data_IF_859561124309
#
_entry.id   IF_859561124309
#
_cell.length_a   1.000
_cell.length_b   1.000
_cell.length_c   1.000
_cell.angle_alpha   90.00
_cell.angle_beta   90.00
_cell.angle_gamma   90.00
#
_symmetry.space_group_name_H-M   'P 1'
#
loop_
_entity.id
_entity.type
_entity.pdbx_description
1 polymer ?
#
# COMPACT_ATOMS: atom_id res chain seq x y z
N UNK A 1 -8.52 2.15 -10.70
CA UNK A 1 -7.53 3.37 -11.06
C UNK A 1 -6.37 3.09 -12.05
N UNK A 2 -5.69 4.30 -12.59
CA UNK A 2 -4.19 3.82 -13.05
C UNK A 2 -3.13 3.68 -11.95
N UNK A 3 -2.54 3.21 -12.17
CA UNK A 3 -1.37 3.33 -10.98
C UNK A 3 -0.87 4.52 -10.21
N UNK A 4 -1.18 5.85 -11.33
CA UNK A 4 -0.56 7.17 -10.62
C UNK A 4 -1.68 7.53 -9.38
N UNK A 5 -3.30 7.36 -10.18
CA UNK A 5 -4.18 8.11 -8.95
C UNK A 5 -4.23 7.18 -7.72
N UNK A 6 -3.48 5.10 -7.89
CA UNK A 6 -3.62 4.38 -6.60
C UNK A 6 -2.40 5.13 -5.67
N UNK A 7 -1.37 5.27 -5.76
CA UNK A 7 -0.12 5.70 -5.13
C UNK A 7 -0.25 7.02 -4.85
N UNK A 8 -1.16 8.12 -5.47
CA UNK A 8 -1.52 9.87 -4.72
C UNK A 8 -1.83 9.48 -4.06
N UNK A 9 -3.33 8.50 -4.29
CA UNK A 9 -4.44 8.65 -3.31
C UNK A 9 -4.44 7.84 -1.94
N UNK A 10 -3.57 6.52 -1.82
CA UNK A 10 -2.60 5.86 -1.24
C UNK A 10 -1.80 6.81 -0.44
N UNK A 11 -1.06 7.36 -0.63
CA UNK A 11 -0.17 8.41 -0.29
C UNK A 11 -0.59 9.06 0.54
N UNK A 12 -1.51 10.09 -0.24
CA UNK A 12 -2.74 11.23 0.91
C UNK A 12 -3.42 10.56 1.67
N UNK A 13 -3.44 9.40 1.99
CA UNK A 13 -4.61 8.53 2.81
C UNK A 13 -3.57 8.30 3.83
N UNK A 14 -2.47 8.09 3.62
CA UNK A 14 -1.46 6.61 4.55
C UNK A 14 -0.35 7.90 5.75
N UNK A 15 0.00 8.90 4.74
CA UNK A 15 0.55 9.83 5.29
C UNK A 15 0.01 10.94 6.44
N UNK A 16 -0.91 11.10 6.44
CA UNK A 16 -0.94 11.86 7.66
C UNK A 16 -1.72 11.07 9.11
N UNK A 17 -2.11 9.53 8.70
CA UNK A 17 -2.29 8.50 9.45
C UNK A 17 -1.14 7.91 10.30
N UNK A 18 0.02 8.02 9.52
CA UNK A 18 1.66 7.10 9.89
C UNK A 18 2.17 8.35 10.53
N UNK A 19 1.85 9.76 10.67
CA UNK A 19 2.70 11.00 11.16
C UNK A 19 2.06 11.21 12.55
N UNK A 20 0.20 11.02 12.69
CA UNK A 20 -0.61 10.85 13.88
C UNK A 20 0.01 9.77 14.83
N UNK A 21 0.16 8.61 14.09
CA UNK A 21 0.35 7.54 15.31
C UNK A 21 1.74 7.74 15.11
N UNK A 22 2.78 8.33 15.07
CA UNK A 22 4.27 8.65 15.31
C UNK A 22 4.33 7.56 14.71
N UNK A 23 3.90 6.65 13.85
CA UNK A 23 4.99 5.41 13.19
C UNK A 23 5.96 6.21 11.76
N UNK A 24 5.58 7.27 11.55
CA UNK A 24 6.41 7.76 10.10
C UNK A 24 7.77 7.52 9.96
N UNK A 25 8.05 6.84 8.57
CA UNK A 25 9.51 5.96 8.65
C UNK A 25 9.50 5.97 7.19
N UNK A 26 11.03 6.47 6.71
CA UNK A 26 10.56 6.59 5.16
C UNK A 26 10.68 5.23 4.40
N UNK A 27 11.50 4.05 4.93
CA UNK A 27 11.48 2.85 4.67
C UNK A 27 9.66 2.15 4.19
N UNK A 28 8.55 2.64 5.17
CA UNK A 28 7.36 2.37 5.70
C UNK A 28 6.86 3.05 4.60
N UNK A 29 7.08 4.38 4.13
CA UNK A 29 6.66 5.01 3.26
C UNK A 29 6.93 4.33 1.91
N UNK A 30 7.79 3.98 1.43
CA UNK A 30 8.35 3.36 0.44
C UNK A 30 7.38 2.14 0.20
N UNK A 31 7.10 0.97 1.23
CA UNK A 31 7.05 0.18 1.74
C UNK A 31 5.12 0.66 0.86
N UNK A 32 4.67 1.76 1.53
CA UNK A 32 3.20 1.98 1.11
C UNK A 32 2.70 2.29 -0.16
N UNK A 33 4.59 2.86 -0.88
CA UNK A 33 4.11 3.39 -2.47
C UNK A 33 4.34 1.93 -3.12
N UNK A 34 5.18 0.84 -2.86
CA UNK A 34 4.89 -0.20 -3.36
C UNK A 34 4.36 -0.95 -3.26
N UNK A 35 3.12 -1.14 -1.92
CA UNK A 35 2.40 -2.06 -2.07
C UNK A 35 0.89 -1.28 -2.38
N UNK A 36 0.72 -0.11 -2.66
CA UNK A 36 -0.02 0.60 -3.68
C UNK A 36 -0.14 0.11 -5.11
N UNK A 37 0.86 -0.54 -5.62
CA UNK A 37 1.53 -0.89 -7.31
C UNK A 37 1.23 -2.34 -7.10
N UNK A 38 1.26 -3.17 -6.05
CA UNK A 38 1.55 -4.58 -5.62
C UNK A 38 0.06 -5.57 -6.58
N UNK A 39 -1.39 -5.01 -6.45
CA UNK A 39 -2.17 -5.39 -6.59
C UNK A 39 -2.14 -5.30 -8.23
N UNK A 40 -2.23 -4.39 -8.96
CA UNK A 40 -2.14 -3.95 -10.48
C UNK A 40 -1.14 -4.72 -11.30
N UNK A 41 -0.20 -5.35 -10.53
CA UNK A 41 0.62 -6.03 -11.39
C UNK A 41 -0.04 -7.44 -12.55
N UNK A 42 -1.00 -7.37 -11.59
CA UNK A 42 -1.43 -8.86 -12.17
C UNK A 42 -2.24 -8.44 -13.72
N UNK A 43 -2.31 -7.06 -13.93
CA UNK A 43 -3.30 -6.46 -15.25
C UNK A 43 -2.23 -7.15 -16.13
N UNK A 44 -2.47 -8.07 -17.51
CA UNK A 44 -2.40 -8.09 -18.49
C UNK A 44 -1.87 -7.30 -19.14
N UNK A 45 -0.48 -6.74 -19.56
CA UNK A 45 -0.38 -5.34 -20.42
C UNK A 45 0.61 -4.72 -19.70
N UNK A 46 0.71 -4.33 -18.34
CA UNK A 46 1.04 -3.67 -17.70
C UNK A 46 2.78 -3.80 -17.80
N UNK A 47 3.97 -3.38 -17.79
CA UNK A 47 5.36 -3.03 -17.96
C UNK A 47 5.68 -4.28 -16.90
N UNK A 48 5.12 -4.54 -15.88
CA UNK A 48 5.52 -5.63 -14.62
C UNK A 48 4.93 -7.12 -15.19
N UNK A 49 3.92 -7.25 -15.46
CA UNK A 49 3.68 -8.22 -16.08
C UNK A 49 4.07 -9.45 -17.20
N UNK A 50 4.94 -8.93 -17.64
CA UNK A 50 5.96 -9.09 -18.77
C UNK A 50 7.27 -10.31 -17.74
N UNK A 51 7.49 -10.27 -16.96
CA UNK A 51 8.31 -11.00 -16.45
C UNK A 51 7.73 -12.01 -15.44
N UNK A 52 6.72 -12.20 -15.49
CA UNK A 52 5.84 -13.37 -15.42
C UNK A 52 4.11 -13.61 -15.47
N UNK A 53 4.07 -13.78 -17.06
CA UNK A 53 3.30 -13.71 -18.21
C UNK A 53 2.32 -14.67 -17.65
N UNK A 54 2.43 -15.98 -17.11
CA UNK A 54 1.73 -17.22 -16.90
C UNK A 54 0.69 -17.02 -15.80
N UNK A 55 1.38 -16.48 -14.89
CA UNK A 55 0.00 -16.39 -13.63
C UNK A 55 -1.08 -15.64 -14.06
N UNK A 56 -0.93 -14.78 -14.29
CA UNK A 56 -1.93 -13.22 -14.94
C UNK A 56 -2.76 -14.41 -15.49
N UNK A 57 -2.45 -14.94 -16.49
CA UNK A 57 -3.56 -16.09 -17.48
C UNK A 57 -4.28 -16.84 -16.65
N UNK A 58 -3.94 -17.29 -15.79
CA UNK A 58 -4.28 -18.57 -14.94
C UNK A 58 -5.01 -17.86 -13.76
N UNK A 59 -4.70 -17.21 -13.63
CA UNK A 59 -5.75 -15.89 -12.23
C UNK A 59 -7.21 -15.15 -13.11
N UNK A 60 -6.62 -14.93 -14.33
CA UNK A 60 -7.77 -14.05 -14.55
C UNK A 60 -8.89 -15.25 -15.11
N UNK A 61 -8.05 -16.50 -15.83
CA UNK A 61 -9.25 -17.29 -16.42
C UNK A 61 -10.14 -18.14 -15.24
N UNK A 62 -9.67 -18.26 -13.86
CA UNK A 62 -9.90 -18.78 -12.47
C UNK A 62 -10.79 -18.07 -12.13
N UNK A 63 -10.49 -16.87 -11.55
CA UNK A 63 -11.11 -15.57 -10.86
C UNK A 63 -10.97 -14.31 -11.60
N UNK A 64 -11.37 -14.64 -12.87
CA UNK A 64 -12.19 -13.10 -13.58
C UNK A 64 -11.38 -11.71 -13.36
N UNK A 65 -11.71 -10.79 -13.80
CA UNK A 65 -11.10 -9.56 -13.66
C UNK A 65 -11.08 -9.21 -12.14
N UNK A 66 -9.74 -9.21 -11.81
CA UNK A 66 -9.39 -8.36 -10.15
C UNK A 66 -9.57 -9.31 -9.35
N UNK A 67 -8.82 -10.66 -9.79
CA UNK A 67 -9.47 -11.98 -9.17
C UNK A 67 -8.67 -12.02 -7.91
N UNK A 68 -7.97 -13.32 -7.26
CA UNK A 68 -7.47 -13.41 -5.86
C UNK A 68 -6.49 -12.90 -5.76
N UNK A 69 -5.52 -11.95 -6.26
CA UNK A 69 -4.94 -10.89 -6.16
C UNK A 69 -5.22 -9.80 -5.12
N UNK A 70 -6.72 -9.50 -5.52
CA UNK A 70 -7.30 -8.19 -5.50
C UNK A 70 -8.33 -8.64 -4.41
N UNK A 71 -7.53 -9.43 -3.18
CA UNK A 71 -8.72 -10.04 -2.14
C UNK A 71 -7.86 -9.63 -0.70
N UNK A 72 -8.46 -9.95 0.29
CA UNK A 72 -8.30 -9.63 1.67
C UNK A 72 -7.42 -10.27 2.05
N UNK A 73 -7.50 -11.73 1.05
CA UNK A 73 -6.86 -12.81 1.90
C UNK A 73 -4.83 -12.37 1.08
N UNK A 74 -4.89 -12.17 0.16
CA UNK A 74 -3.64 -11.64 -0.34
C UNK A 74 -3.24 -10.89 0.24
N UNK A 75 -3.98 -9.81 0.84
CA UNK A 75 -3.63 -8.46 1.79
C UNK A 75 -2.83 -9.51 3.07
N UNK A 76 -3.77 -9.76 3.54
CA UNK A 76 -3.26 -10.70 5.09
C UNK A 76 -2.25 -11.58 4.91
N UNK A 77 -1.79 -12.57 3.69
CA UNK A 77 -0.87 -13.14 3.41
C UNK A 77 0.45 -12.37 4.24
N UNK A 78 0.51 -10.99 2.97
CA UNK A 78 1.87 -9.86 3.58
C UNK A 78 1.65 -9.38 5.01
N UNK A 79 0.82 -9.27 5.60
CA UNK A 79 0.93 -9.11 7.11
C UNK A 79 1.21 -10.45 7.79
N UNK A 80 0.39 -11.41 7.17
CA UNK A 80 1.21 -12.76 8.31
C UNK A 80 2.74 -12.73 8.40
N UNK A 81 3.05 -12.82 7.06
CA UNK A 81 4.58 -12.63 6.62
C UNK A 81 5.13 -11.21 7.81
N UNK A 82 4.51 -10.47 7.57
CA UNK A 82 5.38 -9.11 8.37
C UNK A 82 5.47 -9.27 9.72
N UNK A 83 4.04 -9.94 10.30
CA UNK A 83 4.11 -10.51 12.32
C UNK A 83 5.50 -11.01 12.29
N UNK A 84 5.25 -12.08 11.80
CA UNK A 84 6.21 -13.38 11.81
C UNK A 84 7.86 -13.03 11.45
N UNK A 85 8.30 -12.10 10.89
CA UNK A 85 9.19 -11.87 10.55
C UNK A 85 9.60 -10.63 11.48
N UNK A 86 8.36 -9.89 11.96
CA UNK A 86 8.53 -8.50 13.16
C UNK A 86 9.23 -9.85 14.26
N UNK A 87 8.20 -10.69 14.74
CA UNK A 87 8.53 -12.18 15.90
C UNK A 87 10.00 -12.28 15.54
N UNK A 88 10.44 -12.70 14.48
CA UNK A 88 11.64 -13.42 14.23
C UNK A 88 12.63 -12.04 14.56
N UNK A 89 12.75 -10.42 14.64
CA UNK A 89 13.53 -9.90 14.83
C UNK A 89 13.74 -9.06 16.08
N UNK A 90 12.39 -9.23 17.01
CA UNK A 90 11.97 -9.18 18.38
C UNK A 90 13.06 -10.13 19.40
N UNK A 91 12.62 -11.57 18.74
CA UNK A 91 13.45 -12.72 19.28
C UNK A 91 15.03 -13.04 18.99
N UNK A 92 15.68 -11.88 18.57
CA UNK A 92 16.77 -11.69 17.96
C UNK A 92 17.50 -13.17 17.27
N UNK A 93 16.26 -13.50 16.01
CA UNK A 93 16.85 -14.54 14.92
C UNK A 93 17.38 -14.10 14.02
N UNK A 94 16.54 -12.38 13.35
CA UNK A 94 16.99 -12.01 12.34
C UNK A 94 17.45 -10.22 12.93
N UNK A 95 18.91 -9.84 12.64
CA UNK A 95 19.09 -9.02 12.93
C UNK A 95 18.66 -7.51 12.08
N UNK A 96 17.91 -7.55 11.19
CA UNK A 96 17.18 -7.16 9.87
C UNK A 96 15.66 -6.78 10.27
N UNK A 97 16.24 -5.19 10.74
CA UNK A 97 14.62 -4.41 11.33
C UNK A 97 13.72 -4.02 9.44
N UNK A 98 14.86 -3.62 8.60
CA UNK A 98 14.08 -3.36 7.35
C UNK A 98 13.41 -3.97 6.95
N UNK A 99 13.39 -5.01 6.61
CA UNK A 99 12.02 -5.81 6.10
C UNK A 99 11.04 -5.95 6.52
N UNK A 100 10.58 -6.00 7.88
CA UNK A 100 9.68 -5.79 8.38
C UNK A 100 8.88 -4.38 7.89
N UNK A 101 9.84 -3.17 8.89
CA UNK A 101 8.97 -2.15 8.29
C UNK A 101 8.69 -1.89 7.03
N UNK A 102 9.27 -2.36 6.05
CA UNK A 102 9.16 -2.17 3.99
C UNK A 102 7.84 -2.99 4.23
N UNK A 103 7.63 -4.29 4.84
CA UNK A 103 6.58 -4.94 4.34
C UNK A 103 4.99 -4.46 5.11
N UNK A 104 5.24 -3.96 6.55
CA UNK A 104 4.50 -3.08 7.01
C UNK A 104 3.62 -2.39 6.32
N UNK A 105 4.69 -1.65 5.55
CA UNK A 105 4.21 -0.36 4.62
C UNK A 105 3.44 -1.01 3.46
N UNK A 106 3.96 -1.90 2.67
CA UNK A 106 3.65 -2.93 2.05
C UNK A 106 1.88 -3.39 2.34
N UNK A 107 1.56 -3.61 2.92
CA UNK A 107 0.55 -4.06 3.73
C UNK A 107 -0.43 -3.25 3.78
N UNK A 108 -0.44 -1.91 4.13
CA UNK A 108 -0.89 -0.84 4.52
C UNK A 108 -1.20 -0.41 3.02
N UNK A 109 -0.13 -0.05 2.39
CA UNK A 109 -0.78 0.08 0.49
C UNK A 109 -1.44 -0.62 0.25
N UNK A 110 -1.10 -1.61 -0.12
CA UNK A 110 -2.37 -3.08 -0.62
C UNK A 110 -3.38 -2.86 -0.33
N UNK A 111 -3.27 -3.20 0.91
CA UNK A 111 -4.85 -2.55 1.62
C UNK A 111 -5.79 -1.04 1.31
N UNK A 112 -4.95 -0.03 1.82
CA UNK A 112 -6.02 1.02 0.82
C UNK A 112 -5.93 0.80 -1.07
N UNK A 113 -5.02 0.21 -1.65
CA UNK A 113 -5.31 -0.10 -3.04
C UNK A 113 -6.48 -0.95 -3.19
N UNK A 114 -6.57 -1.75 -2.55
CA UNK A 114 -8.24 -2.94 -2.45
C UNK A 114 -9.10 -1.75 -2.36
N UNK A 115 -9.01 -0.83 -0.97
CA UNK A 115 -10.63 -0.01 -0.59
C UNK A 115 -10.34 1.05 -2.21
N UNK A 116 -9.33 1.49 -2.60
CA UNK A 116 -9.62 2.35 -3.70
C UNK A 116 -10.59 1.41 -4.80
N UNK A 117 -9.83 0.22 -5.37
CA UNK A 117 -10.57 -0.45 -6.21
C UNK A 117 -12.09 -1.23 -5.57
N UNK A 118 -12.56 -0.95 -4.81
CA UNK A 118 -13.40 -1.28 -3.84
C UNK A 118 -14.31 -0.26 -4.37
N UNK A 119 -14.29 1.09 -4.52
CA UNK A 119 -15.09 2.15 -4.81
C UNK A 119 -15.39 2.13 -6.33
N UNK A 120 -15.10 1.13 -7.29
CA UNK A 120 -15.15 1.34 -8.62
C UNK A 120 -16.01 0.58 -8.76
N UNK A 121 -16.65 0.78 -10.38
CA UNK A 121 -18.15 0.23 -11.00
C UNK A 121 -18.14 -1.06 -10.76
N UNK A 122 -17.29 -1.96 -10.56
CA UNK A 122 -16.75 -3.48 -10.73
C UNK A 122 -16.53 -3.46 -9.22
N UNK A 123 -15.84 -2.77 -8.53
CA UNK A 123 -15.72 -3.73 -7.27
C UNK A 123 -14.75 -4.74 -7.37
N UNK A 124 -14.56 -5.32 -6.24
CA UNK A 124 -13.62 -6.29 -5.93
C UNK A 124 -14.16 -7.71 -5.51
N UNK A 125 -13.00 -8.32 -5.75
CA UNK A 125 -13.57 -9.69 -5.14
C UNK A 125 -12.84 -10.11 -3.47
N UNK A 126 -13.47 -9.25 -2.87
CA UNK A 126 -12.80 -9.19 -1.33
C UNK A 126 -12.29 -10.68 -0.62
N UNK A 127 -13.46 -11.64 -0.74
CA UNK A 127 -13.07 -12.83 -0.49
C UNK A 127 -12.47 -13.92 -1.19
N UNK A 128 -11.97 -13.66 -2.02
CA UNK A 128 -11.57 -14.40 -2.94
C UNK A 128 -10.41 -14.75 -2.03
N UNK A 129 -9.81 -16.51 -2.28
CA UNK A 129 -10.42 -17.66 -3.71
C UNK A 129 -11.06 -18.34 -2.58
N UNK A 130 -11.96 -18.03 -1.25
CA UNK A 130 -12.92 -18.41 -0.69
C UNK A 130 -14.58 -18.17 -1.12
N UNK A 131 -14.07 -17.07 -1.65
CA UNK A 131 -15.42 -17.00 -2.41
C UNK A 131 -15.53 -15.60 -3.80
N UNK A 132 -16.25 -16.07 -4.87
CA UNK A 132 -16.09 -15.65 -5.90
C UNK A 132 -16.93 -14.21 -6.21
N UNK A 133 -17.40 -13.66 -5.52
CA UNK A 133 -18.24 -12.44 -5.47
C UNK A 133 -17.81 -11.47 -5.40
N UNK A 134 -18.05 -10.41 -6.32
CA UNK A 134 -17.73 -9.14 -6.36
C UNK A 134 -18.47 -8.49 -5.41
N UNK A 135 -17.89 -7.64 -4.80
CA UNK A 135 -18.63 -6.20 -3.59
C UNK A 135 -17.95 -5.00 -4.17
N UNK A 136 -18.79 -4.00 -3.79
CA UNK A 136 -19.02 -2.44 -4.03
C UNK A 136 -18.63 -1.81 -2.89
N UNK A 137 -17.62 -1.33 -2.05
CA UNK A 137 -17.73 -0.56 -1.14
C UNK A 137 -18.78 0.56 -1.69
N UNK A 138 -18.58 1.41 -2.22
CA UNK A 138 -19.32 2.28 -2.99
C UNK A 138 -21.20 2.04 -3.15
N UNK A 139 -21.44 1.10 -3.07
CA UNK A 139 -23.11 0.22 -3.11
C UNK A 139 -23.46 0.79 -1.88
N UNK A 140 -22.73 1.25 -0.56
CA UNK A 140 -23.43 2.03 0.77
C UNK A 140 -23.24 3.38 0.23
N UNK A 141 -24.53 4.28 0.72
CA UNK A 141 -25.26 5.04 0.97
C UNK A 141 -23.94 6.23 0.95
N UNK A 142 -23.64 6.43 1.86
CA UNK A 142 -22.51 7.13 2.65
C UNK A 142 -21.27 7.33 1.36
N UNK A 143 -20.87 6.28 0.24
CA UNK A 143 -19.99 6.04 -0.14
C UNK A 143 -20.07 6.08 -2.39
N UNK A 144 -21.51 6.36 -1.77
CA UNK A 144 -21.88 6.14 -3.65
C UNK A 144 -21.64 7.46 -3.96
N UNK A 145 -21.14 8.57 -3.85
CA UNK A 145 -20.54 9.90 -4.46
C UNK A 145 -18.76 9.43 -5.00
N UNK A 146 -18.03 8.91 -4.07
CA UNK A 146 -16.90 8.33 -4.15
C UNK A 146 -16.98 7.65 -5.50
N UNK A 147 -17.85 7.20 -6.28
CA UNK A 147 -18.04 5.89 -7.42
C UNK A 147 -17.54 6.19 -8.87
N UNK A 148 -16.40 5.36 -9.11
CA UNK A 148 -15.93 5.61 -10.08
C UNK A 148 -15.74 5.07 -11.31
N UNK A 149 -15.38 5.01 -12.70
CA UNK A 149 -15.00 4.15 -13.79
C UNK A 149 -13.89 4.47 -14.32
N UNK A 150 -13.07 3.32 -13.96
CA UNK A 150 -11.32 3.61 -14.78
C UNK A 150 -11.63 3.99 -16.58
N UNK A 151 -11.45 4.78 -16.66
CA UNK A 151 -11.70 5.27 -18.53
C UNK A 151 -9.72 5.54 -18.45
N UNK A 152 -9.19 4.58 -19.07
CA UNK A 152 -7.41 4.71 -19.19
C UNK A 152 -7.62 6.64 -19.49
N UNK A 153 -5.90 6.90 -18.55
CA UNK A 153 -5.48 8.53 -18.85
C UNK A 153 -5.66 8.58 -20.16
N UNK A 154 -5.10 7.86 -21.36
CA UNK A 154 -5.45 8.41 -22.75
C UNK A 154 -6.63 9.21 -23.17
N UNK A 155 -8.06 8.96 -22.25
CA UNK A 155 -9.40 8.63 -23.34
C UNK A 155 -10.15 9.51 -22.71
N UNK A 156 -9.53 10.85 -22.60
CA UNK A 156 -10.03 12.13 -21.89
C UNK A 156 -10.08 11.96 -20.56
N UNK A 157 -10.73 13.46 -19.99
CA UNK A 157 -11.07 13.63 -18.87
C UNK A 157 -11.79 13.01 -18.14
N UNK A 158 -11.54 12.44 -17.11
CA UNK A 158 -12.54 11.89 -16.15
C UNK A 158 -12.42 11.63 -14.79
N UNK A 159 -13.42 11.16 -14.00
CA UNK A 159 -13.61 11.22 -12.15
C UNK A 159 -12.13 10.74 -11.50
N UNK A 160 -11.00 10.13 -12.09
CA UNK A 160 -9.87 9.60 -12.16
C UNK A 160 -8.98 10.66 -11.87
N UNK A 161 -8.60 11.74 -13.18
CA UNK A 161 -8.27 12.83 -12.70
C UNK A 161 -7.91 13.49 -11.89
N UNK A 162 -9.44 14.01 -11.88
CA UNK A 162 -10.07 14.60 -10.05
C UNK A 162 -9.48 14.25 -9.33
N UNK A 163 -9.33 12.62 -8.69
CA UNK A 163 -9.09 11.86 -7.70
C UNK A 163 -7.81 12.57 -7.93
N UNK A 164 -7.04 11.81 -8.61
CA UNK A 164 -5.44 12.37 -9.08
C UNK A 164 -4.78 14.14 -8.86
N UNK A 165 -5.69 15.11 -9.03
CA UNK A 165 -5.40 16.20 -8.76
C UNK A 165 -5.91 16.69 -7.10
N UNK A 166 -7.05 15.98 -6.66
CA UNK A 166 -7.33 16.41 -5.29
C UNK A 166 -6.20 15.32 -4.23
N UNK A 167 -5.72 14.05 -4.53
CA UNK A 167 -4.92 13.43 -3.86
C UNK A 167 -3.17 14.40 -3.63
N UNK A 168 -2.68 15.07 -5.11
CA UNK A 168 -1.80 15.58 -5.05
C UNK A 168 -2.37 16.94 -4.08
N UNK A 169 -2.95 17.43 -4.57
CA UNK A 169 -3.53 18.97 -3.86
C UNK A 169 -3.46 18.97 -2.23
N UNK A 170 -4.18 17.33 -1.52
CA UNK A 170 -3.98 16.76 -0.23
C UNK A 170 -2.43 16.59 0.16
N UNK A 171 -1.51 16.17 -0.58
CA UNK A 171 -0.01 15.82 -0.24
C UNK A 171 0.98 17.36 -0.19
N UNK A 172 0.57 18.09 -0.89
CA UNK A 172 1.05 19.43 -0.77
C UNK A 172 0.72 20.25 0.78
N UNK A 173 -0.63 19.73 0.87
CA UNK A 173 -1.26 20.59 1.96
C UNK A 173 -0.69 19.55 3.43
N UNK A 174 -0.59 18.74 3.81
CA UNK A 174 0.10 17.30 4.39
C UNK A 174 1.62 18.36 4.32
N UNK A 175 2.26 18.10 3.58
CA UNK A 175 3.58 18.71 3.95
C UNK A 175 4.04 19.95 3.90
N UNK A 176 2.99 20.52 3.66
CA UNK A 176 3.37 21.86 4.35
C UNK A 176 2.77 21.88 5.87
N UNK A 177 1.39 21.17 6.34
CA UNK A 177 1.31 21.49 7.77
C UNK A 177 2.29 20.18 8.79
N UNK A 178 2.54 19.00 8.68
CA UNK A 178 3.78 18.29 8.91
C UNK A 178 5.13 18.20 8.18
N UNK A 179 5.95 19.28 7.93
CA UNK A 179 6.90 19.51 6.94
C UNK A 179 8.37 19.38 8.41
N UNK A 180 7.87 19.72 9.29
CA UNK A 180 9.06 19.22 10.86
C UNK A 180 8.93 17.82 10.88
N UNK A 181 7.88 17.14 11.14
CA UNK A 181 8.41 15.96 10.99
C UNK A 181 8.47 15.30 10.04
N UNK A 182 8.71 15.62 9.20
CA UNK A 182 8.67 14.89 7.37
C UNK A 182 10.42 15.28 7.32
N UNK A 183 10.71 16.57 7.68
CA UNK A 183 12.41 16.59 7.43
C UNK A 183 12.96 16.32 8.62
N UNK A 184 12.38 15.90 10.10
CA UNK A 184 13.06 14.85 11.19
C UNK A 184 13.43 13.55 10.46
N UNK A 185 11.99 13.15 9.81
CA UNK A 185 12.76 11.60 9.21
C UNK A 185 13.58 11.06 8.43
N UNK A 186 14.02 12.74 7.35
CA UNK A 186 14.63 12.62 5.85
C UNK A 186 16.08 13.21 6.91
N UNK A 187 16.39 13.68 7.76
CA UNK A 187 17.50 13.84 8.63
C UNK A 187 18.00 12.75 8.98
N UNK A 188 16.95 12.02 9.82
CA UNK A 188 17.43 10.61 10.28
C UNK A 188 18.01 9.60 9.24
N UNK A 189 17.04 9.64 8.03
CA UNK A 189 17.83 8.78 7.20
C UNK A 189 19.06 9.12 6.86
N UNK A 190 19.65 10.25 6.29
CA UNK A 190 20.49 11.04 6.23
C UNK A 190 21.82 10.20 6.86
N UNK A 191 21.44 11.05 8.35
CA UNK A 191 22.47 10.16 9.56
C UNK A 191 23.12 9.13 10.05
N UNK A 192 21.56 8.11 9.44
CA UNK A 192 22.04 6.83 9.95
C UNK A 192 23.02 6.23 8.66
N UNK A 193 22.44 7.09 7.29
CA UNK A 193 23.16 6.69 6.22
C UNK A 193 24.60 6.56 6.05
N UNK A 194 25.52 7.81 6.89
CA UNK A 194 26.28 7.95 6.72
C UNK A 194 27.26 7.80 7.74
N UNK A 195 26.62 6.97 8.91
CA UNK A 195 27.04 6.04 10.05
C UNK A 195 27.56 4.43 9.33
N UNK A 196 27.15 3.85 8.04
CA UNK A 196 26.59 3.00 8.41
C UNK A 196 25.23 2.70 8.49
N UNK A 197 24.31 2.03 8.19
CA UNK A 197 22.90 1.80 9.22
C UNK A 197 23.02 0.42 10.41
N UNK A 198 23.42 1.24 11.54
CA UNK A 198 23.61 1.23 12.65
C UNK A 198 22.39 1.36 13.53
N UNK A 199 20.78 0.72 13.11
CA UNK A 199 19.90 0.99 14.29
C UNK A 199 20.04 1.36 15.24
N UNK A 200 19.76 2.11 15.87
CA UNK A 200 19.19 1.69 17.94
C UNK A 200 18.62 1.13 17.81
N UNK A 201 19.56 -0.42 18.50
CA UNK A 201 19.23 -1.53 19.28
C UNK A 201 18.36 -0.97 20.13
N UNK A 202 16.80 -0.84 19.99
CA UNK A 202 15.75 -0.27 21.05
C UNK A 202 15.77 -1.62 21.56
N UNK A 203 15.66 -1.93 23.63
CA UNK A 203 15.37 -3.04 24.22
C UNK A 203 16.88 -3.52 24.59
N UNK A 204 17.27 -3.90 24.98
CA UNK A 204 18.05 -4.57 25.54
C UNK A 204 17.63 -3.77 27.16
N UNK A 205 16.12 -4.44 27.94
CA UNK A 205 16.34 -4.70 28.88
C UNK A 205 16.56 -5.44 29.41
N UNK A 206 17.94 -5.42 30.19
CA UNK A 206 18.42 -6.22 31.18
C UNK A 206 17.31 -6.86 32.15
N UNK A 207 16.82 -7.75 32.41
CA UNK A 207 16.55 -8.78 32.95
C UNK A 207 17.68 -9.41 33.44
N UNK A 208 17.96 -8.79 34.62
CA UNK A 208 18.52 -9.52 35.93
C UNK A 208 17.55 -10.06 36.48
N UNK A 209 17.71 -11.01 36.82
CA UNK A 209 16.92 -12.52 37.86
C UNK A 209 17.87 -13.34 37.87
#
# INVERSE_FOLDING_TARGET
MTYRTHVATTTAVALPVLIIGHILNVFILVGVIIGSMLPDIDKKGSHISKFVPILPGILEKKYGHRGAVHSLAATGIIGVITIILTLLSILGIIHTYIPAIVLFGITIGFFLHLCEDGLSVSGIKWFAPFKNKSYKISDKSIFKFLKYKTIGFSNGFSKEHIYLIVAIILILIEIYFFKTQITSEIKRLIINGQSGLRFPYYYHHNYMI
#
